data_IF_581283308983
#
_entry.id   IF_581283308983
#
_cell.length_a   1.000
_cell.length_b   1.000
_cell.length_c   1.000
_cell.angle_alpha   90.00
_cell.angle_beta   90.00
_cell.angle_gamma   90.00
#
_symmetry.space_group_name_H-M   'P 1'
#
loop_
_entity.id
_entity.type
_entity.pdbx_description
1 polymer ?
#
# COMPACT_ATOMS: atom_id res chain seq x y z
N UNK A 1 3.96 7.56 8.37
CA UNK A 1 4.58 8.24 8.09
C UNK A 1 4.23 9.79 7.88
N UNK A 2 4.36 10.93 7.79
CA UNK A 2 3.95 11.94 8.21
C UNK A 2 3.85 12.70 6.50
N UNK A 3 4.55 12.26 5.91
CA UNK A 3 4.85 12.45 4.38
C UNK A 3 4.52 11.71 3.39
N UNK A 4 3.30 12.69 2.58
CA UNK A 4 2.36 11.94 1.87
C UNK A 4 3.18 11.26 0.47
N UNK A 5 2.43 10.70 -0.11
CA UNK A 5 3.67 10.40 -1.30
C UNK A 5 3.47 11.88 -2.51
N UNK A 6 2.91 12.66 -2.31
CA UNK A 6 2.73 14.02 -2.86
C UNK A 6 3.60 14.84 -2.62
N UNK A 7 4.22 14.62 -1.45
CA UNK A 7 5.41 15.62 -0.23
C UNK A 7 4.41 16.57 0.28
N UNK A 8 3.72 16.28 0.75
CA UNK A 8 2.39 17.32 1.41
C UNK A 8 2.98 16.87 2.89
N UNK A 9 3.21 17.24 4.00
CA UNK A 9 2.49 16.87 5.52
C UNK A 9 1.20 16.87 5.55
N UNK A 10 1.11 15.34 6.40
CA UNK A 10 -0.21 14.56 6.36
C UNK A 10 -0.02 14.73 8.11
N UNK A 11 -1.13 15.48 8.91
CA UNK A 11 -1.07 16.07 10.18
C UNK A 11 -1.93 15.23 10.98
N UNK A 12 -3.19 14.32 10.02
CA UNK A 12 -4.18 13.66 10.74
C UNK A 12 -3.76 12.84 11.82
N UNK A 13 -2.49 11.91 11.36
CA UNK A 13 -2.47 10.93 12.70
C UNK A 13 -1.30 11.72 13.41
N UNK A 14 -0.73 12.71 13.54
CA UNK A 14 0.27 13.49 14.63
C UNK A 14 0.05 12.76 16.35
N UNK A 15 0.70 12.52 16.08
CA UNK A 15 1.09 12.01 18.02
C UNK A 15 1.10 13.34 18.57
N UNK A 16 0.43 13.27 20.07
CA UNK A 16 1.22 14.65 21.12
C UNK A 16 2.47 14.33 21.95
N UNK A 17 3.15 15.20 22.04
CA UNK A 17 4.14 15.17 22.46
C UNK A 17 4.00 16.33 23.72
N UNK A 18 4.93 16.11 24.88
CA UNK A 18 5.99 17.33 25.45
C UNK A 18 6.75 18.04 24.83
N UNK A 19 6.04 19.40 25.09
CA UNK A 19 7.44 20.39 24.35
C UNK A 19 8.73 19.97 24.58
N UNK A 20 9.50 19.60 24.14
CA UNK A 20 11.22 19.70 24.35
C UNK A 20 11.37 20.43 23.01
N UNK A 21 11.91 21.68 23.13
CA UNK A 21 11.88 22.92 22.69
C UNK A 21 13.18 22.88 21.26
N UNK A 22 13.82 21.43 21.23
CA UNK A 22 15.06 21.65 19.93
C UNK A 22 14.19 21.16 18.71
N UNK A 23 13.36 20.28 18.46
CA UNK A 23 12.32 19.73 17.82
C UNK A 23 11.29 20.39 17.00
N UNK A 24 10.79 22.02 17.64
CA UNK A 24 9.69 22.37 16.88
C UNK A 24 9.97 22.30 15.73
N UNK A 25 9.28 22.63 14.89
CA UNK A 25 9.09 23.41 13.04
C UNK A 25 8.22 24.42 12.70
N UNK A 26 9.18 25.58 11.70
CA UNK A 26 8.43 26.74 11.89
C UNK A 26 7.88 26.75 10.43
N UNK A 27 6.65 27.68 10.20
CA UNK A 27 6.45 27.78 8.93
C UNK A 27 7.46 28.21 7.71
N UNK A 28 7.84 27.87 6.48
CA UNK A 28 9.04 27.85 5.74
C UNK A 28 10.13 26.94 6.60
N UNK A 29 10.21 25.80 7.47
CA UNK A 29 10.91 24.83 7.24
C UNK A 29 10.77 23.60 6.33
N UNK A 30 11.71 23.08 5.74
CA UNK A 30 11.86 21.69 5.13
C UNK A 30 11.89 20.49 5.85
N UNK A 31 11.48 19.66 5.78
CA UNK A 31 11.65 18.31 6.71
C UNK A 31 11.56 17.29 5.55
N UNK A 32 12.83 16.66 6.18
CA UNK A 32 13.51 15.11 5.09
C UNK A 32 13.40 14.36 6.19
N UNK A 33 12.93 13.25 5.13
CA UNK A 33 12.69 12.02 6.02
C UNK A 33 14.43 11.22 5.78
N UNK A 34 15.30 10.93 6.98
CA UNK A 34 16.25 10.53 6.71
C UNK A 34 16.41 8.86 7.41
N UNK A 35 15.47 8.64 7.92
CA UNK A 35 15.56 6.91 8.01
C UNK A 35 14.09 6.65 8.44
N UNK A 36 13.79 5.16 7.57
CA UNK A 36 12.89 5.07 7.58
C UNK A 36 13.07 3.50 6.42
N UNK A 37 12.05 2.77 6.36
CA UNK A 37 12.24 1.66 5.23
C UNK A 37 12.83 1.95 3.58
N UNK A 38 13.40 0.92 3.56
CA UNK A 38 13.78 1.81 2.11
C UNK A 38 13.60 2.76 0.92
N UNK A 39 12.21 2.28 0.48
CA UNK A 39 11.62 2.97 0.07
C UNK A 39 10.73 4.19 0.65
N UNK A 40 11.16 4.72 1.50
CA UNK A 40 10.31 6.05 1.76
C UNK A 40 11.44 6.91 2.31
N UNK A 41 12.85 6.39 2.40
CA UNK A 41 13.92 7.58 3.01
C UNK A 41 13.97 8.53 1.54
N UNK A 42 14.29 9.70 1.55
CA UNK A 42 14.08 10.97 0.69
C UNK A 42 12.60 11.54 0.41
N UNK A 43 11.98 11.18 1.14
CA UNK A 43 10.80 11.84 1.12
C UNK A 43 10.74 13.12 1.96
N UNK A 44 10.39 13.88 1.31
CA UNK A 44 10.26 15.57 1.38
C UNK A 44 9.30 16.22 1.80
N UNK A 45 8.90 17.41 2.88
CA UNK A 45 7.70 18.09 2.55
C UNK A 45 8.17 19.40 3.07
N UNK A 46 7.30 20.51 2.80
CA UNK A 46 7.80 22.08 3.08
C UNK A 46 6.50 21.93 4.09
N UNK A 47 6.55 22.79 5.39
CA UNK A 47 5.66 23.71 6.22
C UNK A 47 5.05 24.83 6.16
N UNK A 48 3.76 24.56 5.84
CA UNK A 48 2.89 25.64 6.28
C UNK A 48 2.16 25.62 7.23
N UNK A 49 2.22 24.28 8.00
CA UNK A 49 1.06 24.74 9.19
C UNK A 49 1.32 25.79 10.11
N UNK A 50 0.09 26.32 10.52
CA UNK A 50 0.14 27.49 11.43
C UNK A 50 -0.10 26.47 13.19
N UNK A 51 -0.57 25.54 12.78
CA UNK A 51 -0.35 25.03 14.22
C UNK A 51 1.37 24.75 14.74
N UNK A 52 1.47 24.82 15.95
CA UNK A 52 2.55 24.14 16.42
C UNK A 52 2.91 22.33 16.69
N UNK A 53 4.40 22.42 15.21
CA UNK A 53 4.16 21.07 15.11
C UNK A 53 6.24 20.88 15.66
N UNK A 54 6.02 19.11 16.01
CA UNK A 54 7.70 18.89 16.32
C UNK A 54 7.93 17.56 15.34
N UNK A 55 8.84 17.36 15.05
CA UNK A 55 9.79 16.24 14.13
C UNK A 55 10.21 15.33 15.02
N UNK A 56 10.42 13.77 14.56
CA UNK A 56 10.83 13.18 15.09
C UNK A 56 12.05 12.74 14.37
N UNK A 57 12.66 12.34 15.66
CA UNK A 57 14.51 11.78 15.23
C UNK A 57 14.40 10.73 13.70
N UNK A 58 13.68 10.42 12.90
CA UNK A 58 13.64 10.26 11.33
C UNK A 58 13.91 11.33 10.71
N UNK A 59 13.65 12.22 11.17
CA UNK A 59 13.47 13.04 9.88
C UNK A 59 14.72 14.21 10.42
N UNK A 60 14.87 15.45 9.17
CA UNK A 60 15.63 16.16 9.27
C UNK A 60 15.53 17.69 8.79
N UNK A 61 14.82 18.46 9.63
CA UNK A 61 15.08 20.03 9.58
C UNK A 61 15.77 20.82 8.58
N UNK A 62 15.70 20.95 7.41
CA UNK A 62 16.19 22.14 6.63
C UNK A 62 15.61 23.88 6.95
N UNK A 63 16.44 23.94 6.82
CA UNK A 63 16.35 25.69 6.77
C UNK A 63 17.06 26.65 5.87
N UNK A 64 16.28 27.14 4.95
CA UNK A 64 16.27 27.88 3.62
C UNK A 64 17.41 29.31 3.84
N UNK A 65 18.49 29.45 3.54
CA UNK A 65 19.36 30.70 3.70
C UNK A 65 17.78 32.07 2.74
N UNK A 66 18.30 33.12 2.51
CA UNK A 66 17.52 34.01 2.11
C UNK A 66 17.91 33.58 0.73
N UNK A 67 16.78 33.66 -0.37
CA UNK A 67 17.14 33.71 -2.00
C UNK A 67 16.83 32.23 -2.32
N UNK A 68 16.56 31.06 -1.44
CA UNK A 68 16.13 29.91 -1.52
C UNK A 68 15.06 29.72 -1.11
N UNK A 69 14.19 29.59 -1.88
CA UNK A 69 12.71 29.07 -1.42
C UNK A 69 12.38 27.76 -0.94
N UNK A 70 11.54 27.81 0.00
CA UNK A 70 11.59 26.12 0.89
C UNK A 70 10.78 25.47 0.21
N UNK A 71 9.82 25.66 -0.24
CA UNK A 71 8.71 25.16 -1.13
C UNK A 71 9.35 24.78 -2.44
N UNK A 72 10.33 25.17 -3.01
CA UNK A 72 11.00 25.10 -4.68
C UNK A 72 11.76 23.59 -3.46
N UNK A 73 12.45 23.82 -2.48
CA UNK A 73 13.84 23.22 -2.23
C UNK A 73 13.20 21.55 -1.75
N UNK A 74 11.86 21.91 -1.49
CA UNK A 74 10.64 20.47 -0.39
C UNK A 74 10.37 20.11 -1.76
N UNK A 75 9.85 20.39 -3.42
CA UNK A 75 9.88 19.82 -4.31
C UNK A 75 10.84 19.18 -5.07
N UNK A 76 12.41 19.71 -4.83
CA UNK A 76 13.52 19.13 -5.43
C UNK A 76 13.91 18.15 -5.24
N UNK A 77 13.91 18.14 -3.59
CA UNK A 77 14.62 17.37 -2.47
C UNK A 77 13.47 15.91 -2.63
N UNK A 78 11.90 16.21 -3.36
CA UNK A 78 11.15 15.11 -3.16
C UNK A 78 11.36 14.41 -4.79
N UNK A 79 11.13 15.26 -5.73
CA UNK A 79 11.67 14.84 -7.23
C UNK A 79 12.34 13.88 -6.72
N UNK A 80 14.51 14.59 -6.44
CA UNK A 80 15.18 13.17 -5.97
C UNK A 80 14.69 11.97 -5.71
N UNK A 81 13.21 11.72 -4.25
CA UNK A 81 13.39 10.66 -3.69
C UNK A 81 12.32 9.85 -5.31
N UNK A 82 11.52 10.37 -5.63
CA UNK A 82 10.72 9.83 -6.86
C UNK A 82 11.42 9.32 -7.79
N UNK A 83 12.68 9.84 -8.46
CA UNK A 83 13.38 9.34 -9.40
C UNK A 83 14.43 8.41 -9.13
N UNK A 84 14.48 7.86 -7.03
CA UNK A 84 15.50 7.21 -6.84
C UNK A 84 16.43 7.87 -6.91
N UNK A 85 16.91 8.89 -6.67
CA UNK A 85 18.35 9.22 -6.62
C UNK A 85 18.52 9.04 -4.83
N UNK A 86 18.04 9.50 -3.79
CA UNK A 86 18.07 9.06 -2.49
C UNK A 86 18.21 7.39 -1.70
N UNK A 87 17.67 6.63 -3.10
CA UNK A 87 17.75 4.90 -2.92
C UNK A 87 19.10 4.43 -3.56
N UNK A 88 19.86 5.53 -3.95
CA UNK A 88 21.15 5.10 -4.29
C UNK A 88 22.34 5.46 -4.03
N UNK A 89 21.91 6.39 -2.49
CA UNK A 89 23.04 7.05 -1.48
C UNK A 89 22.66 6.61 -0.38
N UNK A 90 22.31 5.44 -0.15
CA UNK A 90 21.67 5.21 0.87
C UNK A 90 22.51 4.41 1.73
N UNK A 91 22.51 4.36 3.14
CA UNK A 91 23.23 2.99 4.26
C UNK A 91 22.26 2.43 4.60
N UNK A 92 22.31 0.83 4.23
CA UNK A 92 21.17 0.08 4.54
C UNK A 92 21.56 -0.34 5.79
N UNK A 93 20.59 -1.16 6.83
CA UNK A 93 20.40 -1.27 8.26
C UNK A 93 19.38 -2.39 8.20
N UNK A 94 19.64 -3.71 9.42
CA UNK A 94 18.40 -3.96 9.51
C UNK A 94 16.94 -4.02 9.88
N UNK A 95 16.23 -3.89 8.67
CA UNK A 95 14.73 -3.77 8.77
C UNK A 95 14.20 -1.69 8.28
N UNK A 96 15.82 -1.19 8.32
CA UNK A 96 15.61 0.39 8.09
C UNK A 96 16.82 0.60 7.41
N UNK A 97 16.65 1.69 6.49
CA UNK A 97 17.64 3.00 5.68
C UNK A 97 17.83 3.76 6.16
N UNK A 98 18.86 4.54 5.71
CA UNK A 98 19.13 6.06 6.07
C UNK A 98 19.99 6.69 5.26
N UNK A 99 19.36 8.36 4.87
CA UNK A 99 20.47 9.25 4.58
C UNK A 99 21.08 9.87 5.32
N UNK A 100 22.41 10.18 5.68
CA UNK A 100 23.05 10.85 6.81
C UNK A 100 23.11 11.60 6.47
N UNK A 101 23.30 12.89 7.13
CA UNK A 101 23.44 14.15 7.36
C UNK A 101 24.68 14.85 6.01
N UNK A 102 25.73 14.21 6.44
CA UNK A 102 27.03 14.74 5.50
C UNK A 102 26.34 14.68 3.92
N UNK A 103 25.29 13.07 3.58
CA UNK A 103 25.18 12.65 1.95
C UNK A 103 24.05 13.89 1.93
N UNK A 104 23.35 14.31 2.64
CA UNK A 104 21.86 14.88 2.29
C UNK A 104 22.44 16.42 2.17
N UNK A 105 23.59 16.93 2.99
CA UNK A 105 24.62 17.72 2.53
C UNK A 105 25.42 18.48 1.40
N UNK A 106 26.04 17.16 0.89
CA UNK A 106 26.59 16.98 -0.21
C UNK A 106 25.58 16.90 -1.90
N UNK A 107 24.11 16.59 -1.53
CA UNK A 107 23.58 16.49 -2.51
C UNK A 107 23.30 17.76 -3.20
N UNK A 108 23.50 17.38 -4.48
CA UNK A 108 23.68 18.48 -5.34
C UNK A 108 22.63 19.21 -5.86
N UNK A 109 21.86 20.54 -5.61
CA UNK A 109 20.31 20.80 -6.26
C UNK A 109 20.52 21.85 -7.35
N UNK A 110 19.72 22.40 -8.27
CA UNK A 110 19.89 23.21 -9.25
C UNK A 110 19.32 24.52 -8.78
N UNK A 111 19.88 25.55 -8.32
CA UNK A 111 19.16 27.10 -7.81
C UNK A 111 19.25 27.93 -8.72
N UNK A 112 17.77 28.43 -9.31
CA UNK A 112 17.67 29.12 -10.43
C UNK A 112 17.28 30.81 -9.43
N UNK A 113 17.33 31.52 -10.01
CA UNK A 113 17.15 33.00 -9.35
C UNK A 113 15.38 32.97 -8.15
N UNK A 114 15.63 33.56 -7.37
CA UNK A 114 14.32 33.60 -6.70
C UNK A 114 13.08 33.63 -7.14
N UNK A 115 12.49 34.84 -7.64
CA UNK A 115 11.85 34.84 -8.33
C UNK A 115 11.11 33.71 -9.59
N UNK A 116 12.17 32.91 -10.24
CA UNK A 116 11.92 31.98 -10.94
C UNK A 116 11.86 30.89 -10.01
N UNK A 117 12.22 30.66 -8.90
CA UNK A 117 12.10 29.06 -8.11
C UNK A 117 10.62 29.77 -7.79
N UNK A 118 9.90 30.78 -7.65
CA UNK A 118 8.39 30.89 -7.43
C UNK A 118 7.27 30.84 -8.51
N UNK A 119 7.93 30.90 -9.45
CA UNK A 119 7.07 30.77 -11.28
C UNK A 119 7.09 28.86 -11.06
N UNK A 120 8.07 28.66 -11.17
CA UNK A 120 8.20 27.03 -11.04
C UNK A 120 7.11 26.52 -9.76
N UNK A 121 7.42 26.55 -8.85
CA UNK A 121 6.86 26.13 -7.44
C UNK A 121 5.34 26.63 -7.69
N UNK A 122 4.97 27.82 -8.47
CA UNK A 122 3.46 28.34 -8.57
C UNK A 122 2.53 26.93 -9.97
N UNK A 123 3.42 27.28 -10.63
CA UNK A 123 3.34 26.17 -12.51
C UNK A 123 2.83 24.53 -11.98
N UNK A 124 4.33 24.26 -10.84
CA UNK A 124 4.19 22.56 -10.54
C UNK A 124 3.18 22.56 -9.73
N UNK A 125 2.65 23.28 -8.74
CA UNK A 125 0.96 22.78 -7.51
C UNK A 125 0.17 23.19 -8.53
N UNK A 126 -0.03 24.08 -9.36
CA UNK A 126 -1.09 24.34 -10.01
C UNK A 126 -1.23 22.99 -11.26
N UNK A 127 -0.17 22.14 -11.53
CA UNK A 127 -0.41 21.35 -12.99
C UNK A 127 -0.08 19.79 -11.79
N UNK A 128 0.33 19.95 -11.03
CA UNK A 128 0.14 18.72 -10.14
C UNK A 128 -1.52 18.24 -9.22
N UNK A 129 -2.18 19.45 -9.29
CA UNK A 129 -3.38 19.47 -8.80
C UNK A 129 -4.59 19.06 -9.30
N UNK A 130 -4.11 18.99 -10.90
CA UNK A 130 -4.61 18.78 -11.90
C UNK A 130 -4.60 17.50 -12.09
N UNK A 131 -3.24 16.94 -12.17
CA UNK A 131 -3.06 15.52 -11.89
C UNK A 131 -3.48 14.68 -10.88
N UNK A 132 -3.42 15.19 -9.70
CA UNK A 132 -4.39 14.88 -8.48
C UNK A 132 -5.80 14.63 -9.14
N UNK A 133 -6.23 15.36 -8.81
CA UNK A 133 -7.90 15.38 -9.18
C UNK A 133 -7.80 14.39 -10.59
N UNK A 134 -7.24 14.29 -11.28
CA UNK A 134 -7.29 13.28 -12.29
C UNK A 134 -7.56 11.55 -12.03
N UNK A 135 -6.04 11.57 -10.83
CA UNK A 135 -5.83 10.35 -10.15
C UNK A 135 -7.30 10.26 -9.39
N UNK A 136 -7.84 11.31 -8.54
CA UNK A 136 -8.93 10.72 -7.81
C UNK A 136 -10.27 10.66 -8.43
N UNK A 137 -10.45 10.92 -10.12
CA UNK A 137 -11.46 10.39 -11.00
C UNK A 137 -11.28 9.08 -11.76
N UNK A 138 -9.84 8.45 -11.94
CA UNK A 138 -9.38 7.32 -11.95
C UNK A 138 -9.78 6.28 -11.01
N UNK A 139 -9.40 6.68 -9.65
CA UNK A 139 -9.61 5.72 -8.63
C UNK A 139 -11.32 5.69 -8.42
N UNK A 140 -12.13 6.39 -8.62
CA UNK A 140 -13.39 5.94 -8.24
C UNK A 140 -14.20 5.39 -9.46
N UNK A 141 -13.44 5.36 -11.16
CA UNK A 141 -13.74 5.11 -11.96
C UNK A 141 -13.34 3.59 -12.31
N UNK A 142 -12.23 3.02 -11.50
CA UNK A 142 -11.70 1.69 -10.96
C UNK A 142 -12.99 1.36 -10.17
N UNK A 143 -13.51 1.78 -9.38
CA UNK A 143 -14.48 1.55 -8.22
C UNK A 143 -15.49 1.56 -8.23
N UNK A 144 -15.87 2.05 -9.54
CA UNK A 144 -17.70 1.95 -10.31
C UNK A 144 -17.38 0.90 -11.17
N UNK A 145 -16.73 0.38 -11.82
CA UNK A 145 -16.39 -0.58 -12.86
C UNK A 145 -16.45 -2.21 -12.14
N UNK A 146 -15.79 -2.24 -10.74
CA UNK A 146 -15.92 -3.14 -9.66
C UNK A 146 -17.20 -3.66 -9.24
N UNK A 147 -18.11 -2.45 -9.09
CA UNK A 147 -19.27 -2.32 -7.97
C UNK A 147 -20.18 -2.62 -9.65
N UNK A 148 -19.86 -2.42 -10.84
CA UNK A 148 -21.03 -2.88 -12.01
C UNK A 148 -20.95 -4.25 -12.52
N UNK A 149 -19.36 -4.56 -12.05
CA UNK A 149 -19.43 -6.16 -11.95
C UNK A 149 -19.96 -7.09 -11.34
N UNK A 150 -20.08 -6.57 -9.88
CA UNK A 150 -20.76 -6.95 -8.47
C UNK A 150 -22.29 -7.28 -8.81
N UNK A 151 -22.87 -5.80 -9.43
CA UNK A 151 -24.37 -5.79 -9.31
C UNK A 151 -24.85 -6.38 -10.60
N UNK A 152 -24.00 -6.92 -11.82
CA UNK A 152 -24.29 -7.96 -12.71
C UNK A 152 -24.50 -9.38 -12.49
N UNK A 153 -23.61 -9.62 -11.50
CA UNK A 153 -23.52 -10.66 -10.69
C UNK A 153 -24.89 -11.40 -9.90
N UNK A 154 -24.78 -9.98 -9.31
CA UNK A 154 -26.17 -10.28 -7.99
C UNK A 154 -27.25 -10.03 -8.94
N UNK A 155 -27.53 -9.20 -10.08
CA UNK A 155 -28.89 -8.90 -10.90
C UNK A 155 -28.96 -10.49 -11.74
N UNK A 156 -28.14 -11.09 -12.33
CA UNK A 156 -28.16 -12.77 -12.80
C UNK A 156 -28.75 -13.12 -12.08
N UNK A 157 -27.83 -13.79 -10.67
CA UNK A 157 -28.93 -14.16 -9.41
C UNK A 157 -30.23 -13.95 -9.10
N UNK A 158 -30.23 -13.26 -9.44
CA UNK A 158 -31.85 -12.81 -8.79
C UNK A 158 -32.65 -13.15 -9.50
N UNK A 159 -32.71 -13.03 -10.98
CA UNK A 159 -33.06 -13.89 -12.44
C UNK A 159 -33.89 -15.40 -11.92
N UNK A 160 -32.78 -16.55 -10.75
CA UNK A 160 -33.06 -17.55 -10.37
C UNK A 160 -33.54 -17.86 -9.22
N UNK A 161 -34.37 -18.58 -9.58
CA UNK A 161 -34.94 -19.62 -8.27
C UNK A 161 -34.38 -20.58 -7.35
N UNK A 162 -33.35 -20.24 -6.41
CA UNK A 162 -32.18 -21.64 -5.83
C UNK A 162 -32.28 -21.26 -4.51
N UNK A 163 -32.56 -22.46 -3.67
CA UNK A 163 -32.16 -22.84 -2.51
C UNK A 163 -30.36 -22.60 -2.05
N UNK A 164 -29.95 -22.16 -1.15
CA UNK A 164 -28.81 -22.18 -0.60
C UNK A 164 -28.18 -23.68 -0.87
N UNK A 165 -27.18 -24.29 -0.54
CA UNK A 165 -26.57 -25.49 -0.69
C UNK A 165 -25.16 -25.36 0.35
N UNK A 166 -24.86 -26.48 1.07
CA UNK A 166 -23.56 -26.14 1.77
C UNK A 166 -22.56 -26.66 0.34
N UNK A 167 -21.85 -25.90 0.48
CA UNK A 167 -20.39 -26.14 0.05
C UNK A 167 -19.57 -27.83 -0.10
N UNK A 168 -19.59 -27.98 1.40
CA UNK A 168 -19.30 -29.97 1.43
C UNK A 168 -20.51 -30.81 0.76
N UNK A 169 -21.46 -30.37 0.13
CA UNK A 169 -22.21 -31.19 -0.52
C UNK A 169 -22.44 -30.82 -1.71
N UNK A 170 -21.84 -30.20 -2.38
CA UNK A 170 -21.47 -30.00 -4.09
C UNK A 170 -19.55 -30.39 -4.21
N UNK A 171 -19.37 -30.54 -3.75
CA UNK A 171 -17.54 -30.67 -3.27
C UNK A 171 -17.73 -32.62 -3.86
N UNK A 172 -16.95 -33.01 -4.90
CA UNK A 172 -16.72 -34.48 -5.18
C UNK A 172 -16.30 -35.02 -4.33
N UNK A 173 -14.94 -34.65 -3.81
CA UNK A 173 -14.05 -35.21 -3.02
C UNK A 173 -13.31 -34.26 -1.59
N UNK A 174 -13.47 -34.58 -0.38
CA UNK A 174 -13.24 -33.86 0.59
C UNK A 174 -12.39 -32.67 0.83
N UNK A 175 -12.67 -31.30 1.34
CA UNK A 175 -11.74 -30.34 0.93
C UNK A 175 -10.54 -30.62 1.59
N UNK A 176 -9.10 -30.40 0.73
CA UNK A 176 -7.68 -30.57 1.28
C UNK A 176 -6.54 -29.45 1.11
N UNK A 177 -5.91 -29.77 2.53
CA UNK A 177 -5.17 -28.65 2.32
C UNK A 177 -4.06 -28.90 1.70
N UNK A 178 -3.14 -28.33 1.14
CA UNK A 178 -1.55 -28.60 0.34
C UNK A 178 -0.71 -28.99 1.45
N UNK A 179 0.66 -29.11 1.03
CA UNK A 179 1.78 -29.32 1.80
C UNK A 179 2.94 -27.93 1.56
N UNK A 180 3.17 -27.81 3.25
CA UNK A 180 4.12 -26.94 3.09
C UNK A 180 5.67 -27.71 2.85
N UNK A 181 6.57 -27.18 2.29
CA UNK A 181 7.84 -27.76 1.70
C UNK A 181 8.93 -26.93 1.41
N UNK A 182 10.06 -27.20 2.36
CA UNK A 182 11.57 -26.40 1.97
C UNK A 182 11.72 -26.08 0.59
N UNK A 183 12.21 -24.96 0.20
CA UNK A 183 12.71 -24.73 -1.40
C UNK A 183 13.83 -25.64 -1.75
N UNK A 184 13.68 -26.23 -3.14
CA UNK A 184 15.04 -26.99 -3.32
C UNK A 184 14.96 -27.17 -5.05
N UNK A 185 15.97 -26.54 -5.37
CA UNK A 185 16.61 -26.44 -6.87
C UNK A 185 16.23 -27.77 -7.62
N UNK A 186 15.21 -27.82 -8.82
CA UNK A 186 15.11 -28.97 -9.41
C UNK A 186 14.36 -30.04 -8.77
N UNK A 187 13.73 -29.42 -7.40
CA UNK A 187 12.87 -30.46 -7.01
C UNK A 187 11.37 -30.27 -7.62
N UNK A 188 11.09 -31.01 -7.26
CA UNK A 188 9.20 -31.06 -7.85
C UNK A 188 8.17 -29.70 -7.23
N UNK A 189 7.54 -29.00 -8.38
CA UNK A 189 7.12 -27.69 -8.15
C UNK A 189 5.87 -27.85 -7.13
N UNK A 190 5.78 -27.01 -6.15
CA UNK A 190 5.03 -26.36 -5.96
C UNK A 190 4.69 -24.64 -5.97
N UNK A 191 3.25 -24.49 -5.99
CA UNK A 191 2.79 -23.37 -6.15
C UNK A 191 3.10 -22.61 -4.80
N UNK A 192 3.21 -20.86 -5.29
CA UNK A 192 3.49 -19.84 -3.99
C UNK A 192 2.20 -19.43 -3.82
N UNK A 193 1.51 -19.00 -2.99
CA UNK A 193 0.63 -18.32 -2.60
C UNK A 193 0.04 -17.38 -3.60
N UNK A 194 0.72 -16.70 -3.88
CA UNK A 194 0.57 -15.31 -4.84
C UNK A 194 0.48 -16.10 -6.13
N UNK A 195 -0.03 -17.07 -6.95
CA UNK A 195 -0.31 -17.99 -8.20
C UNK A 195 -2.14 -17.89 -7.99
N UNK A 196 -2.42 -17.82 -6.98
CA UNK A 196 -4.11 -17.57 -6.90
C UNK A 196 -4.20 -15.74 -7.46
N UNK A 197 -4.73 -15.53 -8.50
CA UNK A 197 -4.64 -14.22 -8.82
C UNK A 197 -6.17 -13.70 -9.35
N UNK A 198 -6.68 -13.21 -9.55
CA UNK A 198 -8.19 -13.03 -10.75
C UNK A 198 -8.91 -14.31 -11.12
N UNK A 199 -9.51 -14.57 -11.65
CA UNK A 199 -10.28 -15.81 -12.02
C UNK A 199 -9.32 -17.47 -12.53
N UNK A 200 -8.08 -16.84 -12.20
CA UNK A 200 -7.23 -18.44 -12.82
C UNK A 200 -5.93 -18.57 -11.85
N UNK A 201 -5.53 -20.08 -11.25
CA UNK A 201 -4.24 -20.27 -11.15
C UNK A 201 -3.26 -20.09 -11.75
N UNK A 202 -2.03 -19.20 -11.74
CA UNK A 202 -1.16 -18.89 -12.26
C UNK A 202 0.18 -20.01 -11.89
N UNK A 203 0.34 -21.03 -13.24
CA UNK A 203 0.85 -22.17 -12.21
C UNK A 203 2.37 -21.98 -12.52
N UNK A 204 2.63 -20.88 -13.35
CA UNK A 204 4.17 -20.35 -13.61
C UNK A 204 4.92 -19.64 -12.43
N UNK A 205 3.62 -19.51 -11.76
CA UNK A 205 4.06 -18.95 -10.33
C UNK A 205 4.70 -20.13 -9.12
N UNK A 206 5.74 -20.54 -8.96
CA UNK A 206 5.85 -21.46 -8.07
C UNK A 206 7.25 -22.06 -8.00
N UNK A 207 8.15 -23.01 -6.73
CA UNK A 207 8.90 -23.10 -6.49
C UNK A 207 9.75 -24.48 -6.63
N UNK A 208 10.40 -24.98 -6.83
CA UNK A 208 10.74 -26.50 -6.22
C UNK A 208 10.66 -26.81 -4.78
N UNK A 209 10.20 -27.93 -4.85
CA UNK A 209 10.09 -28.48 -3.35
C UNK A 209 10.35 -29.21 -3.17
N UNK A 210 11.42 -29.60 -1.90
CA UNK A 210 11.95 -30.48 -1.19
C UNK A 210 10.43 -31.57 -0.47
N UNK A 211 10.27 -32.60 -1.50
CA UNK A 211 9.18 -33.25 -0.90
C UNK A 211 9.95 -34.35 0.06
N UNK A 212 11.28 -34.48 0.69
CA UNK A 212 11.83 -35.62 1.11
C UNK A 212 11.06 -37.38 0.38
N UNK A 213 10.26 -37.42 1.82
CA UNK A 213 9.61 -39.34 1.36
C UNK A 213 8.10 -38.87 1.06
N UNK A 214 7.56 -37.78 1.12
CA UNK A 214 6.54 -37.51 0.91
C UNK A 214 6.29 -37.94 -0.78
N UNK A 215 4.98 -38.29 -1.12
CA UNK A 215 4.67 -38.53 -2.86
C UNK A 215 4.20 -37.23 -3.38
N UNK A 216 4.53 -36.28 -3.72
CA UNK A 216 3.77 -34.74 -4.67
C UNK A 216 2.80 -35.12 -5.13
N UNK A 217 2.25 -36.67 -6.08
CA UNK A 217 1.40 -36.87 -6.41
C UNK A 217 0.00 -36.92 -5.73
N UNK A 218 -0.02 -36.67 -4.38
CA UNK A 218 -1.44 -36.84 -3.34
C UNK A 218 -1.68 -35.00 -3.14
N UNK A 219 -0.55 -34.38 -3.57
CA UNK A 219 -0.82 -32.97 -3.55
C UNK A 219 -1.17 -32.23 -5.14
N UNK A 220 -0.84 -32.78 -6.01
CA UNK A 220 -1.10 -32.24 -7.34
C UNK A 220 -2.65 -31.51 -8.11
N UNK A 221 -2.28 -30.32 -8.46
CA UNK A 221 -3.32 -29.62 -8.47
C UNK A 221 -4.35 -30.46 -10.09
N UNK A 222 -5.63 -30.33 -10.27
CA UNK A 222 -5.62 -31.10 -11.35
C UNK A 222 -6.99 -29.55 -12.48
N UNK A 223 -7.19 -30.00 -13.51
CA UNK A 223 -8.00 -28.96 -14.45
C UNK A 223 -9.28 -28.81 -13.58
N UNK A 224 -9.82 -27.52 -13.28
CA UNK A 224 -10.92 -27.44 -12.58
C UNK A 224 -10.84 -27.46 -11.06
N UNK A 225 -10.04 -28.08 -10.39
CA UNK A 225 -9.45 -27.52 -9.46
C UNK A 225 -9.93 -26.37 -8.83
N UNK A 226 -10.32 -25.56 -8.23
CA UNK A 226 -10.72 -24.40 -7.11
C UNK A 226 -9.88 -24.17 -6.17
N UNK A 227 -8.64 -23.48 -6.06
CA UNK A 227 -7.93 -23.30 -4.89
C UNK A 227 -8.18 -21.59 -4.28
N UNK A 228 -8.26 -21.92 -2.81
CA UNK A 228 -9.09 -21.42 -2.11
C UNK A 228 -7.46 -20.65 -0.80
N UNK A 229 -7.35 -19.03 -0.80
CA UNK A 229 -6.34 -18.73 0.21
C UNK A 229 -6.78 -19.05 1.39
N UNK A 230 -5.91 -19.98 1.90
CA UNK A 230 -6.48 -20.11 3.72
C UNK A 230 -5.79 -19.18 4.93
N UNK A 231 -4.86 -18.31 4.40
CA UNK A 231 -4.45 -17.57 5.24
C UNK A 231 -4.21 -16.05 4.41
N UNK A 232 -4.22 -14.86 4.97
CA UNK A 232 -3.62 -13.93 4.71
C UNK A 232 -3.60 -12.54 5.62
N UNK A 233 -2.95 -11.69 5.58
CA UNK A 233 -2.68 -10.36 6.37
C UNK A 233 -3.71 -9.43 6.33
N UNK A 234 -4.65 -9.44 5.19
CA UNK A 234 -5.64 -8.59 4.95
C UNK A 234 -7.37 -9.99 5.05
N UNK A 235 -8.00 -9.45 5.45
CA UNK A 235 -9.37 -9.97 5.93
C UNK A 235 -10.20 -10.36 4.14
N UNK A 236 -9.92 -8.91 3.95
CA UNK A 236 -10.59 -9.34 2.05
C UNK A 236 -9.82 -10.49 1.26
N UNK A 237 -8.45 -10.79 1.20
CA UNK A 237 -7.84 -11.22 0.27
C UNK A 237 -7.90 -12.96 1.42
N UNK A 238 -8.29 -12.98 2.64
CA UNK A 238 -8.65 -14.57 2.83
C UNK A 238 -9.72 -15.13 2.23
N UNK A 239 -9.96 -16.49 2.20
CA UNK A 239 -10.36 -17.07 1.32
C UNK A 239 -11.06 -16.52 -0.04
N UNK A 240 -10.02 -15.74 -0.77
CA UNK A 240 -10.47 -15.71 -1.98
C UNK A 240 -9.90 -16.95 -2.92
N UNK A 241 -10.68 -17.15 -4.08
CA UNK A 241 -10.15 -18.29 -5.21
C UNK A 241 -10.11 -18.42 -6.22
N UNK A 242 -9.57 -18.83 -7.17
CA UNK A 242 -9.35 -19.55 -8.40
C UNK A 242 -9.49 -20.55 -8.83
N UNK A 243 -10.36 -21.15 -10.45
CA UNK A 243 -9.74 -22.04 -11.17
C UNK A 243 -9.05 -22.42 -11.50
N UNK A 244 -7.93 -23.92 -11.29
CA UNK A 244 -6.65 -24.67 -12.24
C UNK A 244 -7.13 -24.52 -13.82
N UNK A 245 -6.49 -23.69 -14.68
CA UNK A 245 -6.65 -23.98 -16.03
C UNK A 245 -6.62 -25.50 -16.88
N UNK A 246 -6.87 -25.63 -17.73
CA UNK A 246 -6.45 -26.76 -18.42
C UNK A 246 -4.63 -26.41 -18.88
N UNK A 247 -3.67 -27.26 -18.10
CA UNK A 247 -2.22 -27.51 -18.36
C UNK A 247 -1.72 -28.73 -18.48
N UNK A 248 -0.46 -28.92 -19.41
CA UNK A 248 0.06 -30.10 -18.89
C UNK A 248 1.47 -30.50 -17.76
N UNK A 249 1.26 -28.97 -17.49
CA UNK A 249 2.18 -28.50 -15.96
C UNK A 249 1.49 -29.54 -14.59
N UNK A 250 2.88 -30.12 -14.04
CA UNK A 250 2.58 -31.21 -13.15
C UNK A 250 2.97 -30.09 -11.92
N UNK A 251 1.88 -29.54 -10.95
CA UNK A 251 2.81 -29.43 -9.76
C UNK A 251 1.30 -29.13 -8.61
N UNK A 252 2.31 -29.05 -7.21
CA UNK A 252 1.31 -29.22 -6.33
C UNK A 252 1.08 -28.13 -5.54
N UNK A 253 0.21 -27.84 -4.74
CA UNK A 253 -0.12 -26.88 -3.67
C UNK A 253 0.27 -26.60 -2.47
N UNK A 254 0.62 -25.53 -2.11
CA UNK A 254 1.48 -25.38 -0.84
C UNK A 254 0.25 -25.42 0.27
N UNK A 255 0.22 -25.53 1.72
CA UNK A 255 -0.54 -25.65 2.67
C UNK A 255 -1.43 -24.39 3.22
N UNK A 256 -0.58 -23.49 2.40
CA UNK A 256 -1.86 -22.09 2.32
C UNK A 256 -2.81 -21.71 1.38
N UNK A 257 -3.29 -22.89 0.70
CA UNK A 257 -4.14 -22.95 -0.01
C UNK A 257 -5.09 -24.22 0.64
N UNK A 258 -6.42 -24.24 0.33
CA UNK A 258 -7.30 -24.85 0.12
C UNK A 258 -7.94 -25.59 -0.78
N UNK A 259 -7.97 -26.99 -1.47
CA UNK A 259 -7.89 -27.64 -2.54
C UNK A 259 -9.58 -27.50 -2.42
N UNK A 260 -10.89 -27.13 -3.36
CA UNK A 260 -12.00 -27.41 -3.78
C UNK A 260 -12.09 -28.28 -4.93
N UNK A 261 -12.54 -29.61 -5.15
CA UNK A 261 -13.04 -30.13 -6.54
C UNK A 261 -14.36 -30.23 -6.54
N UNK A 262 -15.17 -28.99 -7.75
CA UNK A 262 -16.60 -29.10 -7.32
C UNK A 262 -16.83 -30.61 -8.19
N UNK A 263 -18.42 -30.78 -7.54
CA UNK A 263 -18.93 -32.53 -8.39
C UNK A 263 -19.40 -31.76 -9.44
N UNK A 264 -18.95 -31.56 -10.73
CA UNK A 264 -19.49 -31.44 -11.78
C UNK A 264 -20.82 -31.32 -12.31
N UNK A 265 -21.35 -32.93 -11.51
CA UNK A 265 -22.96 -33.45 -11.97
C UNK A 265 -24.19 -32.55 -10.89
N UNK A 266 -22.99 -31.46 -10.06
CA UNK A 266 -24.14 -30.36 -9.26
C UNK A 266 -23.40 -29.10 -9.34
N UNK A 267 -21.99 -28.79 -9.70
CA UNK A 267 -21.72 -27.41 -9.43
C UNK A 267 -20.97 -27.88 -10.76
N UNK A 268 -20.93 -26.19 -11.69
CA UNK A 268 -20.32 -25.98 -12.75
C UNK A 268 -18.71 -25.37 -11.93
N UNK A 269 -17.63 -25.79 -12.69
CA UNK A 269 -16.60 -24.85 -11.72
C UNK A 269 -16.56 -23.85 -12.57
N UNK A 270 -16.76 -22.93 -13.36
CA UNK A 270 -16.77 -21.86 -14.15
C UNK A 270 -18.14 -20.55 -13.21
N UNK A 271 -19.02 -21.73 -12.80
CA UNK A 271 -20.26 -20.56 -11.73
C UNK A 271 -20.05 -20.60 -10.42
N UNK A 272 -18.56 -21.78 -10.43
CA UNK A 272 -17.99 -21.84 -8.71
C UNK A 272 -16.94 -20.15 -8.71
N UNK A 273 -16.41 -20.66 -9.75
CA UNK A 273 -15.29 -18.98 -9.95
C UNK A 273 -15.89 -18.03 -10.33
N UNK A 274 -17.64 -17.62 -10.75
CA UNK A 274 -18.32 -16.19 -10.57
C UNK A 274 -18.66 -16.45 -9.32
N UNK A 275 -19.25 -17.19 -8.78
CA UNK A 275 -20.06 -17.01 -7.63
C UNK A 275 -19.99 -16.53 -6.47
N UNK A 276 -18.28 -17.35 -6.15
CA UNK A 276 -17.60 -17.44 -5.77
C UNK A 276 -17.01 -15.84 -4.53
N UNK A 277 -16.81 -14.96 -5.52
CA UNK A 277 -16.66 -13.20 -5.28
C UNK A 277 -17.69 -12.58 -4.82
N UNK A 278 -18.82 -13.07 -4.93
CA UNK A 278 -20.43 -12.53 -4.75
C UNK A 278 -20.04 -11.96 -3.24
N UNK A 279 -21.23 -11.08 -3.03
CA UNK A 279 -20.77 -10.24 -1.95
C UNK A 279 -21.70 -11.32 -1.18
N UNK A 280 -22.73 -12.58 -1.06
CA UNK A 280 -23.03 -13.28 -0.11
C UNK A 280 -22.51 -13.79 0.55
N UNK A 281 -21.93 -14.98 -0.71
CA UNK A 281 -20.49 -15.79 -0.18
C UNK A 281 -18.91 -15.26 0.27
N UNK A 282 -18.81 -13.84 -0.08
CA UNK A 282 -17.50 -13.24 0.59
C UNK A 282 -18.13 -12.84 1.72
N UNK A 283 -19.18 -12.22 2.20
CA UNK A 283 -19.63 -11.99 3.56
C UNK A 283 -19.31 -13.09 4.90
N UNK A 284 -19.88 -14.43 4.72
CA UNK A 284 -20.04 -15.80 4.84
C UNK A 284 -18.70 -15.92 5.44
N UNK A 285 -17.55 -16.20 4.43
CA UNK A 285 -16.26 -16.05 4.69
C UNK A 285 -15.46 -15.70 5.82
N UNK A 286 -15.34 -14.10 5.45
CA UNK A 286 -15.05 -13.11 5.95
C UNK A 286 -15.34 -13.31 7.46
N UNK A 287 -16.85 -13.22 7.60
CA UNK A 287 -17.29 -13.25 9.14
C UNK A 287 -16.96 -14.23 9.90
N UNK A 288 -16.21 -15.73 9.11
CA UNK A 288 -16.13 -16.59 9.61
C UNK A 288 -14.74 -17.04 10.10
N UNK A 289 -13.95 -15.80 9.44
CA UNK A 289 -12.14 -15.98 9.22
C UNK A 289 -11.75 -15.55 10.71
N UNK A 290 -10.79 -16.30 11.18
CA UNK A 290 -10.28 -16.12 12.63
C UNK A 290 -8.82 -15.45 12.34
N UNK A 291 -8.45 -14.52 13.37
CA UNK A 291 -7.47 -13.75 13.42
C UNK A 291 -6.13 -14.44 14.17
N UNK A 292 -4.98 -15.00 13.57
CA UNK A 292 -3.98 -15.23 14.56
C UNK A 292 -2.57 -14.38 14.54
N UNK A 293 -2.32 -14.08 15.33
CA UNK A 293 -0.46 -13.15 15.40
C UNK A 293 -1.22 -12.10 13.59
N UNK A 294 -2.35 -11.15 13.71
CA UNK A 294 -2.49 -10.79 13.12
C UNK A 294 -2.72 -11.11 11.28
N UNK A 295 -2.92 -12.21 11.19
CA UNK A 295 -3.34 -13.47 9.51
C UNK A 295 -4.42 -13.77 9.79
N UNK A 296 -5.19 -13.28 9.26
CA UNK A 296 -6.77 -14.29 8.64
C UNK A 296 -6.63 -15.55 8.58
N UNK A 297 -7.71 -16.30 8.95
CA UNK A 297 -7.55 -17.52 8.82
C UNK A 297 -8.80 -18.45 8.09
N UNK A 298 -8.90 -19.43 7.24
CA UNK A 298 -10.35 -20.00 6.93
C UNK A 298 -9.48 -21.81 7.57
N UNK A 299 -10.80 -22.20 7.49
CA UNK A 299 -10.06 -23.89 7.49
C UNK A 299 -11.36 -24.38 6.80
N UNK A 300 -10.99 -25.79 6.18
CA UNK A 300 -12.60 -26.55 5.54
C UNK A 300 -13.56 -26.61 6.31
N UNK A 301 -13.97 -26.74 7.69
CA UNK A 301 -14.91 -26.69 8.37
C UNK A 301 -15.82 -25.47 8.61
N UNK A 302 -14.87 -24.38 8.24
CA UNK A 302 -15.40 -23.11 7.27
C UNK A 302 -15.92 -23.30 6.26
N UNK A 303 -14.69 -23.35 5.38
CA UNK A 303 -15.11 -23.72 4.19
C UNK A 303 -16.43 -24.35 3.75
N UNK A 304 -16.60 -25.68 4.24
CA UNK A 304 -17.41 -26.43 3.95
C UNK A 304 -19.23 -26.09 4.45
N UNK A 305 -19.33 -25.05 5.36
CA UNK A 305 -20.41 -24.65 6.13
C UNK A 305 -20.84 -23.52 5.02
N UNK A 306 -20.28 -22.86 3.94
CA UNK A 306 -20.78 -21.57 3.09
C UNK A 306 -21.74 -22.17 2.58
N UNK A 307 -23.00 -21.19 2.57
CA UNK A 307 -24.16 -21.72 1.58
C UNK A 307 -23.69 -21.20 0.50
N UNK A 308 -23.94 -21.61 -1.14
CA UNK A 308 -24.00 -21.24 -2.22
C UNK A 308 -25.56 -21.47 -3.14
N UNK A 309 -25.36 -20.53 -3.64
CA UNK A 309 -27.10 -20.38 -4.94
C UNK A 309 -26.78 -21.61 -5.45
N UNK A 310 -27.29 -22.71 -5.73
CA UNK A 310 -27.00 -24.12 -6.54
C UNK A 310 -28.25 -24.07 -7.53
N UNK A 311 -28.37 -23.35 -8.12
CA UNK A 311 -29.61 -23.70 -9.26
C UNK A 311 -29.63 -24.87 -10.25
N UNK A 312 -30.14 -25.04 -11.38
CA UNK A 312 -30.00 -26.03 -12.06
C UNK A 312 -28.73 -26.08 -12.90
N UNK A 313 -27.95 -27.11 -13.18
CA UNK A 313 -26.46 -26.78 -14.43
C UNK A 313 -26.77 -26.58 -15.67
N UNK A 314 -28.10 -25.94 -15.84
CA UNK A 314 -28.41 -25.45 -17.43
C UNK A 314 -28.22 -23.13 -17.03
N UNK A 315 -29.19 -22.95 -16.01
CA UNK A 315 -29.11 -21.97 -14.83
C UNK A 315 -27.69 -21.19 -14.61
N UNK A 316 -26.99 -22.53 -14.14
CA UNK A 316 -25.30 -21.83 -13.80
C UNK A 316 -24.76 -21.71 -15.24
N UNK A 317 -24.68 -22.20 -16.06
CA UNK A 317 -24.27 -21.59 -17.39
C UNK A 317 -24.79 -20.42 -18.28
N UNK A 318 -26.41 -20.56 -18.09
CA UNK A 318 -26.62 -19.06 -18.20
C UNK A 318 -26.36 -17.70 -17.45
N UNK A 319 -26.07 -17.59 -16.00
CA UNK A 319 -25.34 -16.95 -15.18
C UNK A 319 -24.11 -16.21 -15.89
N UNK A 320 -23.19 -17.46 -15.66
CA UNK A 320 -21.75 -17.98 -16.09
C UNK A 320 -21.73 -16.88 -17.82
N UNK A 321 -22.54 -16.93 -18.54
CA UNK A 321 -22.47 -16.65 -20.02
C UNK A 321 -22.88 -14.76 -19.74
N UNK A 322 -23.86 -14.68 -19.44
CA UNK A 322 -24.54 -13.43 -18.90
C UNK A 322 -23.08 -12.51 -18.11
N UNK A 323 -22.12 -13.03 -16.84
CA UNK A 323 -21.42 -12.42 -17.12
C UNK A 323 -20.12 -12.35 -17.54
N UNK A 324 -20.23 -13.42 -17.95
CA UNK A 324 -18.58 -13.33 -18.95
C UNK A 324 -18.98 -12.14 -20.28
N UNK A 325 -20.21 -12.33 -20.62
CA UNK A 325 -20.71 -11.28 -21.79
C UNK A 325 -20.30 -9.95 -21.03
N UNK A 326 -21.06 -9.53 -19.80
CA UNK A 326 -21.15 -8.14 -19.36
C UNK A 326 -19.07 -7.76 -19.27
N UNK A 327 -18.62 -8.61 -18.17
CA UNK A 327 -17.03 -8.73 -18.30
C UNK A 327 -16.23 -8.16 -19.30
N UNK A 328 -16.49 -9.08 -20.67
CA UNK A 328 -16.13 -8.59 -22.09
C UNK A 328 -16.50 -6.95 -22.56
N UNK A 329 -17.58 -6.79 -22.21
CA UNK A 329 -18.07 -5.17 -22.42
C UNK A 329 -16.94 -4.57 -21.74
N UNK A 330 -17.01 -4.50 -20.44
CA UNK A 330 -16.42 -3.58 -19.57
C UNK A 330 -14.89 -4.06 -19.89
N UNK A 331 -14.11 -4.56 -20.33
CA UNK A 331 -12.68 -4.94 -20.51
C UNK A 331 -11.91 -3.88 -21.10
N UNK A 332 -12.76 -3.18 -22.41
CA UNK A 332 -11.90 -2.71 -23.16
C UNK A 332 -11.82 -1.01 -22.20
N UNK A 333 -13.30 -1.09 -21.09
CA UNK A 333 -13.15 0.54 -20.35
C UNK A 333 -12.24 0.52 -18.93
N UNK A 334 -11.85 -0.72 -18.86
CA UNK A 334 -10.64 -1.41 -17.69
C UNK A 334 -9.41 -0.71 -17.72
N UNK A 335 -9.40 -1.77 -19.04
CA UNK A 335 -8.02 -1.21 -19.65
C UNK A 335 -7.93 0.45 -20.28
N UNK A 336 -8.69 0.90 -20.54
CA UNK A 336 -8.69 2.47 -20.72
C UNK A 336 -8.23 3.21 -19.89
N UNK A 337 -9.02 2.98 -18.25
CA UNK A 337 -8.72 3.55 -16.77
C UNK A 337 -7.58 2.99 -16.55
N UNK A 338 -6.81 1.99 -16.33
CA UNK A 338 -5.52 1.57 -16.07
C UNK A 338 -4.42 2.36 -17.12
N UNK A 339 -5.08 2.12 -18.87
CA UNK A 339 -4.27 3.04 -19.21
C UNK A 339 -3.69 4.64 -18.92
N UNK A 340 -4.71 5.17 -18.93
CA UNK A 340 -4.65 6.81 -18.06
C UNK A 340 -4.08 6.86 -16.76
N UNK A 341 -4.33 5.53 -15.71
CA UNK A 341 -3.43 5.43 -14.96
C UNK A 341 -1.74 5.83 -14.87
N UNK A 342 -1.39 4.90 -15.75
CA UNK A 342 -0.28 4.98 -16.26
C UNK A 342 0.51 5.92 -16.64
N UNK A 343 -0.57 6.75 -17.70
CA UNK A 343 0.31 8.19 -18.19
C UNK A 343 0.02 9.68 -17.13
N UNK A 344 -0.92 9.22 -16.10
CA UNK A 344 -0.96 10.43 -15.33
C UNK A 344 0.14 10.31 -14.25
N UNK A 345 0.92 9.29 -14.07
CA UNK A 345 2.49 8.93 -13.52
C UNK A 345 3.36 9.35 -14.00
N UNK A 346 3.70 8.73 -15.50
CA UNK A 346 4.02 9.16 -16.20
C UNK A 346 4.54 11.00 -16.60
N UNK A 347 3.20 11.65 -16.49
CA UNK A 347 2.92 12.97 -16.70
C UNK A 347 3.05 13.85 -15.41
N UNK A 348 2.97 13.26 -14.50
CA UNK A 348 3.52 13.63 -12.97
C UNK A 348 4.86 13.37 -13.10
N UNK A 349 5.90 12.39 -13.48
CA UNK A 349 7.41 12.37 -13.48
C UNK A 349 7.88 13.41 -14.65
N UNK A 350 7.09 13.57 -15.77
CA UNK A 350 7.37 14.51 -16.68
C UNK A 350 7.85 15.88 -15.97
N UNK A 351 6.26 16.50 -15.51
CA UNK A 351 6.68 17.50 -14.71
C UNK A 351 7.68 18.33 -14.18
N UNK A 352 7.80 16.95 -12.96
CA UNK A 352 9.05 17.07 -11.86
C UNK A 352 10.37 17.73 -12.25
N UNK A 353 10.82 16.47 -13.95
CA UNK A 353 11.44 16.39 -14.34
C UNK A 353 11.78 17.96 -15.10
N UNK A 354 10.94 18.10 -15.95
CA UNK A 354 10.45 19.78 -16.24
C UNK A 354 10.93 20.75 -14.89
N UNK A 355 10.21 21.27 -14.00
CA UNK A 355 10.67 21.67 -13.30
C UNK A 355 12.12 22.38 -12.84
N UNK A 356 12.73 20.80 -12.73
CA UNK A 356 14.28 21.15 -12.24
C UNK A 356 14.88 21.00 -13.45
N UNK A 357 15.27 21.04 -14.56
CA UNK A 357 15.55 21.19 -15.85
C UNK A 357 15.33 22.51 -16.73
N UNK A 358 15.10 23.45 -15.93
CA UNK A 358 14.54 24.76 -16.41
C UNK A 358 13.13 24.91 -17.85
N UNK A 359 12.61 23.79 -17.93
CA UNK A 359 11.24 23.52 -19.26
C UNK A 359 10.26 23.73 -18.28
N UNK A 360 9.91 24.04 -17.19
CA UNK A 360 8.95 24.20 -16.91
C UNK A 360 8.41 25.80 -17.21
N UNK A 361 9.01 26.81 -17.06
CA UNK A 361 8.40 28.27 -16.92
C UNK A 361 9.65 28.48 -17.86
N UNK A 362 9.52 29.92 -18.36
CA UNK A 362 10.12 30.74 -19.31
C UNK A 362 11.12 31.79 -18.37
N UNK A 363 12.28 31.51 -19.11
CA UNK A 363 13.60 32.55 -18.29
C UNK A 363 13.15 34.03 -18.81
N UNK A 364 13.09 34.98 -17.68
CA UNK A 364 12.79 36.09 -17.56
C UNK A 364 14.17 36.70 -17.51
N UNK A 365 14.60 37.75 -18.63
CA UNK A 365 15.95 38.26 -19.12
C UNK A 365 16.09 39.48 -17.73
N UNK A 366 14.95 39.85 -17.19
CA UNK A 366 15.08 40.73 -15.74
C UNK A 366 15.27 40.18 -14.65
N UNK A 367 15.07 38.78 -14.28
CA UNK A 367 15.34 37.97 -13.19
C UNK A 367 16.86 38.13 -12.51
N UNK A 368 17.17 37.81 -11.39
CA UNK A 368 18.72 38.13 -11.13
C UNK A 368 19.62 37.24 -11.22
N UNK A 369 20.94 37.12 -11.89
CA UNK A 369 21.31 36.05 -12.12
C UNK A 369 21.41 35.01 -11.08
N UNK A 370 21.51 33.99 -11.09
CA UNK A 370 21.54 32.96 -10.85
C UNK A 370 23.15 32.77 -9.75
N UNK A 371 23.81 33.00 -10.40
CA UNK A 371 25.56 33.58 -10.05
C UNK A 371 25.70 34.18 -9.33
N UNK A 372 25.08 35.40 -8.79
CA UNK A 372 24.49 36.38 -7.91
C UNK A 372 24.20 36.25 -6.69
N UNK A 373 23.04 35.55 -6.67
CA UNK A 373 22.58 34.77 -5.64
C UNK A 373 22.97 33.75 -4.72
N UNK A 374 24.01 32.83 -5.99
CA UNK A 374 24.87 31.99 -5.31
C UNK A 374 25.73 32.61 -4.02
N UNK A 375 26.51 33.72 -5.05
CA UNK A 375 27.47 34.55 -4.09
C UNK A 375 26.96 35.31 -2.70
N UNK A 376 25.51 35.96 -3.00
CA UNK A 376 25.32 36.09 -1.62
C UNK A 376 25.30 34.90 -0.63
N UNK A 377 24.55 34.23 -0.91
CA UNK A 377 24.55 32.40 -0.27
C UNK A 377 25.52 32.33 0.58
N UNK A 378 26.73 32.23 -0.14
CA UNK A 378 28.33 32.10 -0.03
C UNK A 378 28.06 33.63 1.33
N UNK A 379 28.37 34.60 0.52
CA UNK A 379 28.92 36.05 1.76
C UNK A 379 28.22 35.77 3.43
N UNK A 380 26.67 35.27 3.59
CA UNK A 380 26.20 35.04 4.16
C UNK A 380 26.84 33.90 5.41
N UNK A 381 26.95 32.65 4.51
CA UNK A 381 27.88 31.78 5.21
C UNK A 381 29.21 31.90 6.09
N UNK A 382 29.43 32.61 5.35
CA UNK A 382 30.89 33.54 5.64
C UNK A 382 30.72 33.63 7.12
N UNK A 383 29.65 35.05 6.63
CA UNK A 383 29.81 36.34 7.55
C UNK A 383 29.22 35.31 9.07
N UNK A 384 29.12 34.40 8.86
CA UNK A 384 28.79 33.88 10.35
C UNK A 384 27.75 33.99 11.56
N UNK A 385 26.52 34.39 11.30
CA UNK A 385 25.39 34.00 12.22
C UNK A 385 25.66 32.57 12.61
N UNK A 386 26.45 31.94 13.85
CA UNK A 386 26.23 30.82 14.21
C UNK A 386 25.26 31.07 15.56
N UNK A 387 24.19 30.08 14.99
CA UNK A 387 22.90 29.83 16.30
C UNK A 387 24.12 29.34 17.65
N UNK A 388 23.72 30.07 18.92
CA UNK A 388 24.43 29.72 19.77
C UNK A 388 24.58 28.68 20.18
N UNK A 389 25.21 27.96 20.48
CA UNK A 389 25.66 26.70 21.49
C UNK A 389 25.31 26.77 22.27
N UNK A 390 23.52 26.54 22.76
CA UNK A 390 23.32 26.54 24.24
C UNK A 390 24.17 25.30 24.86
N UNK A 391 25.13 25.28 25.87
CA UNK A 391 25.63 24.36 26.29
C UNK A 391 24.42 23.62 27.06
N UNK A 392 24.51 22.67 27.13
CA UNK A 392 23.63 21.92 28.08
C UNK A 392 24.13 21.68 29.50
N UNK A 393 23.08 22.36 30.32
CA UNK A 393 23.37 22.47 31.43
C UNK A 393 24.17 20.80 32.38
N UNK A 394 24.91 21.02 33.05
CA UNK A 394 25.01 19.36 33.83
C UNK A 394 23.87 18.81 34.37
N UNK A 395 23.39 17.79 34.34
CA UNK A 395 22.38 17.01 34.74
C UNK A 395 23.03 17.56 36.84
N UNK A 396 22.52 18.08 37.04
CA UNK A 396 22.51 18.05 38.57
C UNK A 396 21.51 16.63 39.07
N UNK A 397 21.43 15.95 39.88
CA UNK A 397 21.01 14.80 40.62
C UNK A 397 19.41 15.40 41.07
N UNK A 398 18.61 14.91 40.88
CA UNK A 398 17.28 15.36 41.68
C UNK A 398 17.54 14.88 42.69
N UNK A 399 17.07 15.63 43.82
CA UNK A 399 17.01 15.10 45.53
C UNK A 399 15.22 14.38 45.04
N UNK A 400 15.30 13.47 46.51
CA UNK A 400 14.46 12.20 46.39
C UNK A 400 12.94 13.29 47.24
N UNK A 401 11.67 12.34 46.21
CA UNK A 401 10.53 12.87 45.94
C UNK A 401 10.42 13.29 48.03
N UNK A 402 9.36 14.08 48.42
CA UNK A 402 8.71 14.16 49.67
C UNK A 402 7.59 13.22 49.74
N UNK A 403 7.33 12.65 50.97
CA UNK A 403 6.13 11.82 50.56
C UNK A 403 5.11 12.65 51.25
N UNK A 404 3.48 12.33 50.70
CA UNK A 404 2.57 13.37 50.80
C UNK A 404 1.90 12.15 51.69
N UNK A 405 1.45 12.50 52.91
CA UNK A 405 0.55 11.65 53.87
C UNK A 405 -0.90 12.55 53.15
N UNK A 406 -1.91 11.31 53.21
CA UNK A 406 -3.11 11.58 53.56
C UNK A 406 -4.22 12.41 52.89
N UNK A 407 -5.06 12.35 51.81
CA UNK A 407 -6.61 12.30 52.11
C UNK A 407 -7.52 11.51 51.50
N UNK A 408 -8.58 11.86 51.59
CA UNK A 408 -9.76 10.40 51.38
C UNK A 408 -10.17 10.15 50.29
N UNK A 409 -10.88 8.89 50.23
CA UNK A 409 -11.62 8.25 49.02
C UNK A 409 -12.84 8.53 49.63
N UNK A 410 -13.47 8.70 48.20
CA UNK A 410 -15.16 9.31 48.42
C UNK A 410 -15.27 7.66 47.77
N UNK A 411 -16.46 6.57 48.89
CA UNK A 411 -16.86 5.34 47.98
C UNK A 411 -18.43 6.00 47.52
N UNK A 412 -18.18 5.39 46.19
CA UNK A 412 -19.20 5.14 45.33
C UNK A 412 -19.66 3.40 45.08
N UNK A 413 -20.34 2.87 45.92
CA UNK A 413 -20.33 1.41 45.19
C UNK A 413 -21.48 1.20 44.24
N UNK A 414 -21.16 0.65 43.01
CA UNK A 414 -22.25 0.01 42.60
C UNK A 414 -21.75 -1.35 42.28
N UNK A 415 -22.57 -2.69 42.35
CA UNK A 415 -22.21 -3.95 42.37
C UNK A 415 -21.96 -4.13 41.23
N UNK A 416 -21.40 -5.67 41.19
CA UNK A 416 -21.32 -6.47 39.93
C UNK A 416 -23.17 -7.03 39.97
N UNK A 417 -23.18 -7.12 38.54
CA UNK A 417 -24.30 -8.24 38.08
C UNK A 417 -23.89 -9.07 37.17
N UNK A 418 -23.80 -10.51 36.71
CA UNK A 418 -22.87 -11.70 36.14
C UNK A 418 -23.55 -11.58 34.85
N UNK A 419 -22.51 -11.43 33.89
CA UNK A 419 -22.38 -12.11 33.16
C UNK A 419 -21.29 -11.41 31.87
#
# INVERSE_FOLDING_TARGET
MNITRNGVLDTLDARYVVDESDRRVEIGDVLFNNTNSPALVGKTAWVDSAEPLAFSNHMTRLRCPEGLDGKFLAAQLHSMWATGYFKSILNNHVNQASVSRKALLDTVITVPPFTEQCRIVAKLDAQLAHVEAGEGSIQSALLDLSQLEAATLEAALKEIDSKGSLMGDLVRDPLSNGKSVRTLDGGFPVLRLNSVHGEFVDLSIRKGGDWGALDPAAYKVQHDDFLVIRGNGNLSLVGRGALVPRSDDEVAFPDTLIRVRPDRAKLSPDFLNVIWDSRNVRSQIESQARTTAGIYKINQDILSRIEIPCPSLTEQRAVVRKVKEARSRYAPLRTAVEGIASEALELRAALLRAAFTGALVPQDPDDEPASVLLDRIRAQRASGAKPAKRRRAPRTASPAAPQTSGRPVPSGTQEALPL
#
